data_IF_320363524958
#
_entry.id   IF_320363524958
#
_cell.length_a   1.000
_cell.length_b   1.000
_cell.length_c   1.000
_cell.angle_alpha   90.00
_cell.angle_beta   90.00
_cell.angle_gamma   90.00
#
_symmetry.space_group_name_H-M   'P 1'
#
loop_
_entity.id
_entity.type
_entity.pdbx_description
1 polymer ?
#
# COMPACT_ATOMS: atom_id res chain seq x y z
N UNK A 1 22.43 -0.83 3.99
CA UNK A 1 21.95 0.38 3.53
C UNK A 1 20.33 0.23 2.58
N UNK A 2 20.74 -0.99 1.47
CA UNK A 2 19.84 -1.17 0.46
C UNK A 2 18.44 -1.58 1.18
N UNK A 3 18.62 -2.46 2.41
CA UNK A 3 17.42 -3.05 2.63
C UNK A 3 16.59 -1.64 3.68
N UNK A 4 17.10 -1.01 4.02
CA UNK A 4 16.53 0.18 5.20
C UNK A 4 16.28 1.39 3.93
N UNK A 5 16.91 1.42 3.27
CA UNK A 5 15.75 2.16 2.08
C UNK A 5 14.87 1.69 1.75
N UNK A 6 15.08 0.01 1.47
CA UNK A 6 13.51 -0.54 0.58
C UNK A 6 12.34 -0.46 1.99
N UNK A 7 12.70 -0.71 3.24
CA UNK A 7 12.03 -0.32 4.16
C UNK A 7 11.00 0.53 4.11
N UNK A 8 11.80 1.83 3.90
CA UNK A 8 11.64 3.51 4.34
C UNK A 8 10.57 3.79 2.82
N UNK A 9 10.99 3.15 1.54
CA UNK A 9 10.27 3.34 0.57
C UNK A 9 8.98 2.66 0.75
N UNK A 10 8.70 1.42 1.26
CA UNK A 10 7.50 0.90 1.51
C UNK A 10 6.25 1.17 2.04
N UNK A 11 7.01 1.98 3.62
CA UNK A 11 6.15 2.79 4.81
C UNK A 11 6.05 4.21 3.92
N UNK A 12 6.83 4.98 2.73
CA UNK A 12 6.00 6.18 2.47
C UNK A 12 5.24 5.39 1.14
N UNK A 13 5.48 4.21 0.52
CA UNK A 13 4.50 3.80 -0.61
C UNK A 13 2.95 3.51 0.35
N UNK A 14 2.88 2.45 1.21
CA UNK A 14 2.07 2.32 1.46
C UNK A 14 1.10 3.92 2.56
N UNK A 15 1.34 4.66 3.13
CA UNK A 15 0.74 5.85 3.34
C UNK A 15 0.56 6.57 1.89
N UNK A 16 1.14 6.52 0.71
CA UNK A 16 0.22 6.97 -0.34
C UNK A 16 -0.63 6.56 -1.35
N UNK A 17 -0.17 5.15 -0.93
CA UNK A 17 -1.84 4.31 -1.12
C UNK A 17 -2.85 4.20 -0.53
N UNK A 18 -2.52 4.98 0.87
CA UNK A 18 -3.70 5.26 1.97
C UNK A 18 -3.95 6.27 1.19
N UNK A 19 -3.65 7.27 1.21
CA UNK A 19 -3.91 8.67 0.97
C UNK A 19 -4.73 9.09 -0.46
N UNK A 20 -4.34 8.03 -1.75
CA UNK A 20 -5.08 8.26 -3.04
C UNK A 20 -6.23 6.97 -2.77
N UNK A 21 -6.32 6.11 -1.89
CA UNK A 21 -7.39 5.60 -1.51
C UNK A 21 -8.65 6.11 -1.02
N UNK A 22 -8.51 7.55 0.37
CA UNK A 22 -8.88 7.90 0.56
C UNK A 22 -9.80 8.71 -0.27
N UNK A 23 -8.69 10.01 -1.10
CA UNK A 23 -9.06 10.41 -2.35
C UNK A 23 -9.93 10.18 -3.00
N UNK A 24 -10.24 8.70 -3.26
CA UNK A 24 -10.77 7.44 -4.77
C UNK A 24 -12.38 7.71 -3.93
N UNK A 25 -12.23 7.42 -2.27
CA UNK A 25 -13.86 7.42 -1.37
C UNK A 25 -14.30 8.75 -1.82
N UNK A 26 -13.49 9.62 -1.54
CA UNK A 26 -13.95 10.92 -1.57
C UNK A 26 -14.47 11.69 -2.67
N UNK A 27 -14.20 11.16 -4.06
CA UNK A 27 -13.86 11.80 -5.40
C UNK A 27 -15.16 11.12 -6.38
N UNK A 28 -15.46 9.41 -5.44
CA UNK A 28 -16.56 8.77 -5.28
C UNK A 28 -17.44 9.16 -4.69
N UNK A 29 -17.35 9.60 -3.93
CA UNK A 29 -19.19 9.68 -2.80
C UNK A 29 -19.08 8.06 -2.27
N UNK A 30 -18.54 7.69 -2.18
CA UNK A 30 -18.20 5.88 -1.48
C UNK A 30 -19.13 6.22 -0.15
N UNK A 31 -20.23 5.30 -0.14
CA UNK A 31 -20.93 5.11 1.50
C UNK A 31 -20.00 4.76 2.30
N UNK A 32 -19.71 5.37 3.92
CA UNK A 32 -19.00 4.91 5.10
C UNK A 32 -18.77 3.55 4.83
N UNK A 33 -20.05 2.92 4.81
CA UNK A 33 -20.28 1.52 5.24
C UNK A 33 -19.47 0.73 4.10
N UNK A 34 -19.13 1.43 2.89
CA UNK A 34 -18.14 0.34 1.92
C UNK A 34 -17.07 0.36 1.60
N UNK A 35 -16.29 1.94 1.90
CA UNK A 35 -15.11 2.36 2.60
C UNK A 35 -13.92 1.04 2.69
N UNK A 36 -14.68 0.22 4.42
CA UNK A 36 -13.47 -0.60 5.08
C UNK A 36 -13.51 -1.61 4.12
N UNK A 37 -14.43 -2.12 3.38
CA UNK A 37 -14.08 -3.19 1.90
C UNK A 37 -13.26 -2.95 1.32
N UNK A 38 -13.06 -1.38 0.56
CA UNK A 38 -12.17 -0.91 -0.17
C UNK A 38 -11.11 -0.97 0.63
N UNK A 39 -10.64 -0.28 1.28
CA UNK A 39 -9.13 -0.04 2.42
C UNK A 39 -8.72 -1.46 2.54
N UNK A 40 -9.82 -2.71 3.03
CA UNK A 40 -9.11 -3.81 3.18
C UNK A 40 -8.35 -4.53 1.92
N UNK A 41 -9.33 -4.16 0.52
CA UNK A 41 -8.71 -4.56 -0.37
C UNK A 41 -7.39 -4.36 -1.21
N UNK A 42 -7.50 -3.06 -0.88
CA UNK A 42 -6.73 -2.42 -1.51
C UNK A 42 -5.19 -2.63 -0.35
N UNK A 43 -5.55 -2.49 0.56
CA UNK A 43 -4.03 -2.94 1.64
C UNK A 43 -3.53 -4.13 1.48
N UNK A 44 -4.78 -5.27 1.27
CA UNK A 44 -4.31 -6.73 0.91
C UNK A 44 -3.54 -6.80 -0.45
N UNK A 45 -3.53 -6.23 -1.28
CA UNK A 45 -3.20 -5.87 -2.37
C UNK A 45 -1.62 -5.71 -2.36
N UNK A 46 -1.72 -4.45 -1.99
CA UNK A 46 -0.29 -3.19 -1.55
C UNK A 46 0.36 -4.05 -0.17
N UNK A 47 0.56 -4.63 0.52
CA UNK A 47 1.18 -6.04 1.27
C UNK A 47 1.81 -6.79 0.83
N UNK A 48 1.04 -7.59 -0.41
CA UNK A 48 1.57 -8.20 -1.22
C UNK A 48 2.21 -7.89 -2.15
N UNK A 49 2.24 -6.75 -2.76
CA UNK A 49 3.10 -6.23 -3.78
C UNK A 49 4.43 -6.08 -2.90
N UNK A 50 4.63 -4.90 -1.76
CA UNK A 50 5.12 -5.01 -0.95
C UNK A 50 6.22 -6.20 -0.74
N UNK A 51 5.45 -6.76 0.38
CA UNK A 51 6.19 -8.55 0.27
C UNK A 51 6.76 -9.05 -0.69
N UNK A 52 6.46 -9.18 -2.05
CA UNK A 52 7.19 -9.66 -3.32
C UNK A 52 8.63 -8.78 -3.65
N UNK A 53 8.48 -7.53 -3.55
CA UNK A 53 9.40 -6.60 -3.51
C UNK A 53 10.31 -6.74 -2.38
N UNK A 54 10.43 -7.20 -1.42
CA UNK A 54 11.06 -7.02 -0.24
C UNK A 54 11.78 -8.64 -0.54
N UNK A 55 11.17 -9.22 -0.98
CA UNK A 55 11.50 -10.98 -1.48
C UNK A 55 12.35 -10.68 -2.37
N UNK A 56 12.09 -10.04 -3.78
CA UNK A 56 12.74 -9.47 -4.60
C UNK A 56 14.45 -8.97 -3.92
N UNK A 57 14.67 -8.12 -3.65
CA UNK A 57 15.56 -7.13 -2.78
C UNK A 57 16.19 -7.92 -2.41
N UNK A 58 15.78 -8.78 -1.33
CA UNK A 58 16.53 -9.65 -0.38
C UNK A 58 17.25 -10.69 -0.70
N UNK A 59 16.97 -11.64 -2.43
CA UNK A 59 17.11 -12.06 -2.97
C UNK A 59 18.22 -11.94 -4.39
N UNK A 60 18.18 -10.89 -4.60
CA UNK A 60 19.17 -10.34 -5.61
C UNK A 60 19.74 -9.27 -5.17
N UNK A 61 20.00 -8.71 -3.94
CA UNK A 61 21.55 -8.02 -3.24
C UNK A 61 22.20 -8.61 -2.44
#
# INVERSE_FOLDING_TARGET
MILIITVLFSLFYLFQINKMTFALCQSREIPEEKQPKIYRTVNILITILILSFYLEVLLNV
#
